data_IF_965896851637
#
_entry.id   IF_965896851637
#
_cell.length_a   1.000
_cell.length_b   1.000
_cell.length_c   1.000
_cell.angle_alpha   90.00
_cell.angle_beta   90.00
_cell.angle_gamma   90.00
#
_symmetry.space_group_name_H-M   'P 1'
#
loop_
_entity.id
_entity.type
_entity.pdbx_description
1 polymer ?
#
# COMPACT_ATOMS: atom_id res chain seq x y z
N UNK A 1 12.63 -9.04 4.20
CA UNK A 1 12.87 -9.19 2.62
C UNK A 1 14.24 -8.79 2.12
N UNK A 2 15.40 -9.24 2.78
CA UNK A 2 16.02 -8.98 1.09
C UNK A 2 15.21 -9.89 0.32
N UNK A 3 15.09 -8.96 -0.84
CA UNK A 3 14.46 -9.68 -2.37
C UNK A 3 14.98 -11.18 -2.63
N UNK A 4 14.63 -12.24 -3.48
CA UNK A 4 14.75 -13.24 -3.06
C UNK A 4 15.98 -13.60 -4.26
N UNK A 5 16.70 -13.38 -4.03
CA UNK A 5 18.34 -13.58 -4.97
C UNK A 5 18.94 -15.14 -5.41
N UNK A 6 17.68 -15.73 -5.47
CA UNK A 6 17.95 -17.25 -6.58
C UNK A 6 18.66 -16.97 -8.02
N UNK A 7 19.57 -17.72 -8.52
CA UNK A 7 19.88 -17.97 -9.83
C UNK A 7 19.17 -18.01 -10.65
N UNK A 8 18.12 -17.62 -11.40
CA UNK A 8 17.05 -17.03 -12.26
C UNK A 8 18.11 -16.87 -13.77
N UNK A 9 16.91 -17.84 -14.61
CA UNK A 9 17.66 -17.33 -16.25
C UNK A 9 17.35 -16.20 -16.28
N UNK A 10 17.94 -15.39 -17.06
CA UNK A 10 18.15 -14.20 -17.98
C UNK A 10 17.58 -14.11 -19.39
N UNK A 11 16.72 -13.15 -19.56
CA UNK A 11 16.47 -12.52 -21.33
C UNK A 11 16.93 -11.16 -21.42
N UNK A 12 18.03 -10.89 -21.67
CA UNK A 12 18.59 -9.43 -21.88
C UNK A 12 18.65 -8.71 -23.65
N UNK A 13 17.19 -7.89 -23.31
CA UNK A 13 17.19 -7.24 -24.96
C UNK A 13 17.71 -6.70 -25.38
N UNK A 14 17.78 -6.24 -26.29
CA UNK A 14 19.00 -5.32 -27.42
C UNK A 14 17.31 -4.98 -28.33
N UNK A 15 17.29 -3.54 -28.08
CA UNK A 15 16.04 -2.24 -28.77
C UNK A 15 17.45 -1.55 -29.86
N UNK A 16 16.83 -1.39 -30.98
CA UNK A 16 17.49 -0.42 -31.82
C UNK A 16 16.75 0.89 -32.06
N UNK A 17 17.52 1.77 -32.80
CA UNK A 17 16.92 3.24 -33.30
C UNK A 17 15.82 3.31 -33.86
N UNK A 18 15.42 2.44 -34.65
CA UNK A 18 13.96 2.29 -35.53
C UNK A 18 13.05 1.41 -34.84
N UNK A 19 12.80 1.15 -33.82
CA UNK A 19 12.07 0.72 -32.59
C UNK A 19 11.01 1.77 -32.53
N UNK A 20 9.52 1.50 -33.39
CA UNK A 20 8.81 2.32 -32.36
C UNK A 20 7.64 1.79 -31.51
N UNK A 21 8.04 0.36 -30.97
CA UNK A 21 7.24 0.05 -29.42
C UNK A 21 8.00 -1.26 -28.88
N UNK A 22 8.30 -0.88 -27.98
CA UNK A 22 9.03 -1.83 -27.23
C UNK A 22 8.15 -3.10 -26.77
N UNK A 23 6.64 -2.83 -26.34
CA UNK A 23 6.01 -3.26 -25.59
C UNK A 23 5.90 -4.81 -25.85
N UNK A 24 5.90 -5.34 -27.25
CA UNK A 24 5.66 -6.64 -27.92
C UNK A 24 6.59 -7.07 -27.49
N UNK A 25 8.09 -6.86 -27.64
CA UNK A 25 9.12 -7.12 -26.82
C UNK A 25 9.63 -7.62 -25.86
N UNK A 26 9.03 -6.83 -24.97
CA UNK A 26 9.00 -6.95 -23.51
C UNK A 26 8.31 -7.88 -23.55
N UNK A 27 6.90 -7.97 -23.21
CA UNK A 27 5.64 -9.36 -23.12
C UNK A 27 6.54 -10.42 -23.30
N UNK A 28 6.92 -10.43 -25.14
CA UNK A 28 7.39 -12.18 -25.67
C UNK A 28 8.54 -12.59 -24.42
N UNK A 29 9.47 -11.50 -24.11
CA UNK A 29 10.65 -12.09 -23.17
C UNK A 29 9.83 -12.54 -21.91
N UNK A 30 8.69 -11.34 -21.38
CA UNK A 30 8.00 -11.82 -20.21
C UNK A 30 7.17 -13.45 -20.23
N UNK A 31 6.68 -13.58 -21.26
CA UNK A 31 5.92 -14.87 -21.70
C UNK A 31 7.11 -16.04 -21.86
N UNK A 32 7.84 -15.46 -22.65
CA UNK A 32 9.15 -16.87 -22.86
C UNK A 32 9.79 -17.24 -21.77
N UNK A 33 10.26 -16.15 -20.68
CA UNK A 33 10.96 -16.64 -19.21
C UNK A 33 10.07 -17.14 -17.98
N UNK A 34 8.73 -16.77 -18.09
CA UNK A 34 7.25 -17.79 -17.59
C UNK A 34 7.61 -18.65 -17.93
N UNK A 35 7.34 -19.36 -19.13
CA UNK A 35 7.25 -20.54 -19.54
C UNK A 35 8.57 -21.47 -19.09
N UNK A 36 9.58 -20.83 -18.94
CA UNK A 36 10.91 -21.17 -18.62
C UNK A 36 10.68 -21.98 -17.46
N UNK A 37 10.41 -21.32 -16.30
CA UNK A 37 9.51 -21.27 -15.00
C UNK A 37 10.01 -20.16 -13.77
N UNK A 38 10.54 -18.57 -14.50
CA UNK A 38 10.74 -17.43 -14.32
C UNK A 38 11.76 -17.16 -14.27
N UNK A 39 12.04 -15.69 -13.75
CA UNK A 39 13.16 -14.95 -14.34
C UNK A 39 13.30 -13.32 -14.61
N UNK A 40 14.63 -13.08 -14.80
CA UNK A 40 14.32 -11.37 -15.24
C UNK A 40 14.67 -11.15 -16.39
N UNK A 41 13.81 -10.57 -17.19
CA UNK A 41 13.44 -9.41 -18.34
C UNK A 41 14.77 -8.58 -18.07
N UNK A 42 15.26 -8.51 -18.81
CA UNK A 42 16.89 -6.95 -18.49
C UNK A 42 16.42 -6.10 -19.42
N UNK A 43 16.36 -5.13 -19.39
CA UNK A 43 16.15 -4.06 -20.69
C UNK A 43 17.12 -3.41 -20.86
N UNK A 44 17.32 -3.08 -22.11
CA UNK A 44 19.04 -2.40 -22.64
C UNK A 44 18.65 -0.79 -21.66
N UNK A 45 20.00 -0.04 -21.38
CA UNK A 45 20.16 1.21 -21.71
C UNK A 45 19.51 2.17 -22.80
N UNK A 46 18.81 3.19 -22.60
CA UNK A 46 18.83 4.11 -23.75
C UNK A 46 17.02 4.56 -23.24
N UNK A 47 16.27 5.27 -23.98
CA UNK A 47 15.26 5.85 -23.69
C UNK A 47 14.49 4.93 -24.80
N UNK A 48 13.65 4.66 -24.58
CA UNK A 48 12.59 3.40 -25.74
C UNK A 48 11.19 4.10 -25.58
N UNK A 49 10.59 3.74 -26.86
CA UNK A 49 8.71 4.33 -26.98
C UNK A 49 8.29 3.14 -26.80
N UNK A 50 7.37 2.88 -25.98
CA UNK A 50 6.32 2.23 -25.58
C UNK A 50 5.07 2.38 -25.36
N UNK A 51 4.29 1.79 -25.93
CA UNK A 51 2.64 1.97 -25.50
C UNK A 51 2.67 0.58 -24.09
N UNK A 52 1.12 1.40 -23.66
CA UNK A 52 0.76 1.28 -22.17
C UNK A 52 -0.03 -0.61 -22.09
N UNK A 53 0.10 -1.31 -21.17
CA UNK A 53 -0.21 -2.54 -20.89
C UNK A 53 0.65 -3.97 -21.21
N UNK A 54 1.84 -3.53 -20.22
CA UNK A 54 2.32 -4.49 -20.20
C UNK A 54 1.95 -5.80 -19.10
N UNK A 55 2.18 -7.21 -19.02
CA UNK A 55 1.57 -8.11 -17.73
C UNK A 55 2.58 -8.64 -17.49
N UNK A 56 3.15 -8.22 -16.41
CA UNK A 56 4.50 -9.45 -15.90
C UNK A 56 3.84 -10.03 -15.12
N UNK A 57 3.52 -11.60 -15.18
CA UNK A 57 3.76 -13.01 -15.25
C UNK A 57 3.95 -13.23 -13.29
N UNK A 58 3.96 -14.21 -12.83
CA UNK A 58 4.07 -14.55 -11.37
C UNK A 58 5.69 -15.21 -11.68
N UNK A 59 6.83 -14.70 -11.01
CA UNK A 59 8.03 -15.45 -10.56
C UNK A 59 9.05 -14.90 -11.71
N UNK A 60 8.40 -13.44 -12.07
CA UNK A 60 9.10 -13.02 -13.64
C UNK A 60 9.79 -11.35 -12.85
N UNK A 61 10.62 -11.15 -13.05
CA UNK A 61 11.12 -9.61 -12.81
C UNK A 61 11.57 -8.73 -14.01
N UNK A 62 11.42 -7.59 -14.19
CA UNK A 62 11.36 -6.56 -15.23
C UNK A 62 12.33 -5.65 -15.07
N UNK A 63 13.54 -6.03 -15.47
CA UNK A 63 15.13 -5.07 -14.11
C UNK A 63 15.76 -3.90 -15.84
N UNK A 64 15.68 -2.85 -15.68
CA UNK A 64 16.57 -2.00 -16.25
C UNK A 64 18.12 -1.78 -15.83
N UNK A 65 18.45 -1.04 -16.49
CA UNK A 65 20.14 -0.28 -16.05
C UNK A 65 20.37 0.52 -14.74
N UNK A 66 18.93 0.82 -14.57
CA UNK A 66 18.78 2.61 -13.44
C UNK A 66 18.21 3.13 -13.95
N UNK A 67 17.27 4.42 -12.65
CA UNK A 67 16.08 4.84 -13.22
C UNK A 67 16.48 6.02 -14.11
N UNK A 68 17.63 6.46 -14.64
CA UNK A 68 17.68 7.44 -15.52
C UNK A 68 18.68 6.94 -16.36
N UNK A 69 18.62 5.40 -16.93
CA UNK A 69 19.71 4.80 -17.94
C UNK A 69 18.92 4.06 -18.38
N UNK A 70 17.88 3.20 -18.66
CA UNK A 70 16.89 2.62 -18.68
C UNK A 70 15.48 4.03 -18.86
N UNK A 71 15.08 4.33 -20.16
CA UNK A 71 13.61 5.11 -19.36
C UNK A 71 12.67 4.82 -20.79
N UNK A 72 11.65 3.93 -20.05
CA UNK A 72 10.32 4.36 -21.27
C UNK A 72 9.51 5.12 -21.52
N UNK A 73 9.45 5.64 -22.53
CA UNK A 73 8.60 6.84 -22.98
C UNK A 73 7.03 6.52 -23.36
N UNK A 74 6.02 7.01 -23.18
CA UNK A 74 4.97 6.83 -23.28
C UNK A 74 4.34 7.11 -24.75
N UNK A 75 3.79 6.73 -25.59
CA UNK A 75 3.71 7.13 -26.95
C UNK A 75 2.25 7.73 -26.98
N UNK A 76 1.35 7.14 -26.00
CA UNK A 76 0.12 7.23 -26.19
C UNK A 76 -0.34 7.47 -24.76
N UNK A 77 -1.23 8.71 -24.06
CA UNK A 77 -1.78 8.72 -23.39
C UNK A 77 -2.47 7.74 -22.34
N UNK A 78 -2.38 7.16 -20.95
CA UNK A 78 -2.95 6.23 -20.41
C UNK A 78 -4.28 5.66 -19.89
N UNK A 79 -4.80 5.11 -21.01
CA UNK A 79 -5.95 4.29 -21.07
C UNK A 79 -6.02 3.11 -19.99
N UNK A 80 -5.14 2.50 -19.69
CA UNK A 80 -4.07 1.59 -18.44
C UNK A 80 -3.24 1.62 -18.39
N UNK A 81 -2.97 0.45 -17.27
CA UNK A 81 -1.38 1.01 -16.48
C UNK A 81 -0.72 0.15 -17.62
N UNK A 82 0.47 1.16 -17.41
CA UNK A 82 2.13 0.49 -17.91
C UNK A 82 2.44 -0.89 -17.73
N UNK A 83 2.60 -0.93 -16.44
CA UNK A 83 2.69 -2.61 -15.78
C UNK A 83 2.00 -2.96 -15.28
N UNK A 84 1.06 -3.99 -15.21
CA UNK A 84 0.37 -4.77 -14.16
C UNK A 84 1.19 -5.73 -14.08
N UNK A 85 1.13 -5.86 -12.40
CA UNK A 85 2.12 -7.07 -11.84
C UNK A 85 1.28 -8.17 -11.44
N UNK A 86 0.69 -8.55 -12.87
CA UNK A 86 0.12 -10.29 -12.45
C UNK A 86 -0.94 -9.76 -13.94
N UNK A 87 -2.19 -11.04 -13.83
CA UNK A 87 -3.33 -10.75 -14.73
C UNK A 87 -4.17 -9.99 -14.46
N UNK A 88 -4.53 -8.91 -15.04
CA UNK A 88 -5.62 -7.69 -14.92
C UNK A 88 -6.58 -8.90 -15.54
N UNK A 89 -7.57 -8.59 -14.17
CA UNK A 89 -9.06 -9.03 -14.00
C UNK A 89 -9.15 -10.34 -13.24
N UNK A 90 -8.52 -10.18 -12.14
CA UNK A 90 -8.74 -11.50 -11.03
C UNK A 90 -9.89 -10.67 -10.34
N UNK A 91 -10.86 -10.57 -11.01
CA UNK A 91 -12.67 -10.26 -10.61
C UNK A 91 -12.67 -11.53 -9.53
N UNK A 92 -12.32 -12.46 -9.60
CA UNK A 92 -12.63 -13.77 -9.11
C UNK A 92 -12.87 -13.32 -7.55
N UNK A 93 -14.07 -13.88 -7.06
CA UNK A 93 -14.24 -13.70 -6.07
C UNK A 93 -13.63 -14.74 -5.01
N UNK A 94 -12.76 -14.56 -4.03
CA UNK A 94 -12.80 -15.94 -3.22
C UNK A 94 -13.62 -16.45 -3.08
N UNK A 95 -13.50 -17.87 -2.57
CA UNK A 95 -14.48 -18.88 -1.95
C UNK A 95 -14.74 -19.07 -0.28
N UNK A 96 -15.77 -18.57 -0.08
CA UNK A 96 -15.94 -18.57 1.47
C UNK A 96 -16.17 -19.83 1.85
N UNK A 97 -15.57 -20.50 2.67
CA UNK A 97 -15.67 -21.71 3.41
C UNK A 97 -16.59 -21.95 4.99
N UNK A 98 -15.70 -22.66 6.04
CA UNK A 98 -16.41 -22.72 6.99
C UNK A 98 -16.56 -21.22 7.80
N UNK A 99 -16.59 -20.79 8.41
CA UNK A 99 -17.18 -19.61 9.67
C UNK A 99 -17.60 -20.20 11.10
N UNK A 100 -17.22 -19.29 11.69
CA UNK A 100 -17.33 -19.64 13.39
C UNK A 100 -17.24 -18.07 14.02
N UNK A 101 -18.61 -17.67 14.46
CA UNK A 101 -18.70 -16.40 15.78
C UNK A 101 -17.55 -16.21 16.23
N UNK A 102 -16.95 -15.18 16.49
CA UNK A 102 -15.67 -15.14 17.44
C UNK A 102 -16.64 -14.94 18.81
N UNK A 103 -16.05 -14.83 19.96
CA UNK A 103 -17.10 -14.94 21.35
C UNK A 103 -16.57 -13.97 21.94
N UNK A 104 -15.05 -13.74 21.86
CA UNK A 104 -14.97 -12.32 23.05
C UNK A 104 -15.67 -11.50 23.05
N UNK A 105 -15.70 -10.81 23.98
CA UNK A 105 -16.34 -9.89 24.54
C UNK A 105 -15.66 -8.54 24.01
N UNK A 106 -14.04 -8.41 24.35
CA UNK A 106 -13.46 -7.55 23.38
C UNK A 106 -11.75 -8.22 23.45
N UNK A 107 -11.38 -7.40 22.28
CA UNK A 107 -10.01 -7.44 21.76
C UNK A 107 -9.19 -6.61 21.31
N UNK A 108 -8.37 -6.12 21.92
CA UNK A 108 -7.50 -4.55 21.93
C UNK A 108 -6.56 -4.83 20.35
N UNK A 109 -6.25 -3.85 19.81
CA UNK A 109 -4.82 -3.89 18.70
C UNK A 109 -4.54 -4.58 19.48
N UNK A 110 -3.19 -5.65 18.24
CA UNK A 110 -2.02 -6.30 19.06
C UNK A 110 -2.71 -7.81 19.22
N UNK A 111 -3.99 -7.90 19.71
CA UNK A 111 -4.84 -9.21 19.60
C UNK A 111 -4.31 -10.19 18.80
N UNK A 112 -3.37 -11.68 19.31
CA UNK A 112 -3.20 -12.50 18.33
C UNK A 112 -3.93 -13.37 18.30
N UNK A 113 -4.79 -13.85 18.96
CA UNK A 113 -5.63 -15.18 19.65
C UNK A 113 -7.02 -14.84 19.36
N UNK A 114 -7.88 -15.59 18.78
CA UNK A 114 -9.60 -15.45 18.78
C UNK A 114 -10.05 -16.75 19.89
N UNK A 115 -11.29 -16.84 20.12
CA UNK A 115 -12.19 -18.11 20.54
C UNK A 115 -13.11 -17.80 20.08
N UNK A 116 -13.47 -18.58 19.48
CA UNK A 116 -14.34 -19.19 18.41
C UNK A 116 -15.21 -20.33 18.65
N UNK A 117 -16.71 -20.28 18.51
CA UNK A 117 -17.99 -21.10 18.75
C UNK A 117 -17.19 -22.60 18.34
N UNK A 118 -16.54 -23.22 17.43
CA UNK A 118 -16.33 -24.10 16.61
C UNK A 118 -15.18 -24.05 16.06
N UNK A 119 -13.95 -24.51 16.25
CA UNK A 119 -13.35 -25.22 15.45
C UNK A 119 -13.36 -26.23 14.34
N UNK A 120 -14.11 -26.67 14.07
CA UNK A 120 -13.92 -28.12 13.62
C UNK A 120 -13.89 -28.28 12.12
N UNK A 121 -13.90 -26.85 11.55
CA UNK A 121 -13.33 -26.15 9.99
C UNK A 121 -11.95 -25.68 9.67
N UNK A 122 -11.96 -25.50 10.92
CA UNK A 122 -10.29 -24.76 11.15
C UNK A 122 -9.07 -25.64 11.11
N UNK A 123 -8.35 -25.17 10.61
CA UNK A 123 -6.69 -25.74 10.33
C UNK A 123 -5.98 -24.44 10.31
N UNK A 124 -4.13 -24.78 10.81
CA UNK A 124 -3.07 -24.34 11.07
C UNK A 124 -2.90 -23.93 9.11
N UNK A 125 -2.23 -22.82 8.68
CA UNK A 125 -1.86 -22.34 7.37
C UNK A 125 -3.43 -22.04 6.83
N UNK A 126 -4.39 -22.09 6.98
CA UNK A 126 -5.15 -21.97 6.08
C UNK A 126 -5.57 -20.03 6.33
N UNK A 127 -5.78 -19.53 5.33
CA UNK A 127 -6.39 -18.09 4.59
C UNK A 127 -7.63 -17.80 5.82
N UNK A 128 -7.89 -16.88 5.97
CA UNK A 128 -9.15 -16.72 6.52
C UNK A 128 -9.45 -15.00 6.91
N UNK A 129 -10.72 -14.46 6.91
CA UNK A 129 -10.88 -13.14 7.05
C UNK A 129 -11.11 -12.50 8.72
N UNK A 130 -10.75 -11.95 9.48
CA UNK A 130 -11.30 -12.10 10.72
C UNK A 130 -12.54 -10.82 10.19
N UNK A 131 -13.65 -11.32 10.02
CA UNK A 131 -14.70 -10.65 8.81
C UNK A 131 -15.70 -9.93 10.06
N UNK A 132 -16.01 -8.36 9.49
CA UNK A 132 -16.37 -7.74 10.98
C UNK A 132 -17.76 -6.81 10.43
N UNK A 133 -18.99 -7.05 10.68
CA UNK A 133 -20.08 -6.15 10.02
C UNK A 133 -20.30 -5.02 11.07
N UNK A 134 -20.45 -3.73 10.49
CA UNK A 134 -20.57 -2.51 11.59
C UNK A 134 -21.82 -2.74 11.70
N UNK A 135 -22.57 -2.53 12.80
CA UNK A 135 -23.88 -2.83 13.61
C UNK A 135 -23.99 -0.95 13.58
N UNK A 136 -25.58 -0.97 13.26
CA UNK A 136 -26.36 0.34 13.24
C UNK A 136 -25.71 1.06 15.30
N UNK A 137 -25.19 0.37 16.15
CA UNK A 137 -24.58 0.57 16.97
C UNK A 137 -23.41 1.67 16.94
N UNK A 138 -22.61 0.86 16.44
CA UNK A 138 -21.39 0.94 15.98
C UNK A 138 -21.27 2.42 15.07
N UNK A 139 -22.01 2.14 14.10
CA UNK A 139 -22.25 3.13 13.18
C UNK A 139 -22.62 4.34 14.32
N UNK A 140 -23.69 4.47 15.08
CA UNK A 140 -23.99 5.47 15.73
C UNK A 140 -22.87 6.13 16.74
N UNK A 141 -22.63 5.15 17.45
CA UNK A 141 -21.15 5.56 18.33
C UNK A 141 -19.58 6.14 18.19
N UNK A 142 -19.62 5.84 16.50
CA UNK A 142 -18.90 6.43 15.87
C UNK A 142 -19.16 7.81 15.08
N UNK A 143 -20.65 8.28 15.31
CA UNK A 143 -21.03 9.66 14.65
C UNK A 143 -21.07 9.56 13.23
N UNK A 144 -21.20 8.27 12.74
CA UNK A 144 -21.10 7.91 11.25
C UNK A 144 -22.21 7.40 11.06
N UNK A 145 -23.30 8.19 11.19
CA UNK A 145 -25.21 7.62 10.85
C UNK A 145 -25.34 7.91 9.79
N UNK A 146 -24.67 8.73 8.72
CA UNK A 146 -24.77 8.86 7.07
C UNK A 146 -24.51 7.40 5.97
N UNK A 147 -23.36 6.99 6.89
CA UNK A 147 -22.45 5.70 6.29
C UNK A 147 -23.70 4.58 6.17
N UNK A 148 -23.69 3.43 4.72
CA UNK A 148 -24.28 2.51 4.61
C UNK A 148 -23.56 1.59 5.29
N UNK A 149 -24.25 0.19 5.61
CA UNK A 149 -23.66 -1.28 6.02
C UNK A 149 -22.92 -1.18 5.36
N UNK A 150 -21.56 -2.02 6.13
CA UNK A 150 -20.20 -2.06 5.36
C UNK A 150 -19.33 -2.98 6.24
N UNK A 151 -18.97 -4.61 5.68
CA UNK A 151 -18.30 -5.41 6.32
C UNK A 151 -16.90 -5.09 6.06
N UNK A 152 -16.30 -5.21 6.68
CA UNK A 152 -14.47 -4.66 6.89
C UNK A 152 -14.15 -6.14 6.98
N UNK A 153 -13.11 -6.96 5.98
CA UNK A 153 -12.51 -8.08 5.74
C UNK A 153 -11.14 -7.63 5.96
N UNK A 154 -10.58 -8.23 7.21
CA UNK A 154 -9.07 -8.24 7.42
C UNK A 154 -8.24 -9.36 7.04
N UNK A 155 -7.79 -9.52 6.19
CA UNK A 155 -6.73 -11.08 6.19
C UNK A 155 -6.52 -11.50 6.80
N UNK A 156 -6.05 -12.68 7.39
CA UNK A 156 -4.72 -13.47 8.23
C UNK A 156 -4.67 -14.55 7.58
N UNK A 157 -4.30 -15.50 8.57
CA UNK A 157 -3.41 -16.80 8.54
C UNK A 157 -3.81 -17.59 9.82
N UNK A 158 -4.15 -18.72 9.68
CA UNK A 158 -4.33 -19.61 11.35
C UNK A 158 -2.58 -20.00 11.47
N UNK A 159 -1.86 -19.66 12.72
CA UNK A 159 -0.48 -20.00 12.98
C UNK A 159 -1.09 -21.05 13.91
N UNK A 160 -2.04 -21.87 14.99
CA UNK A 160 -2.54 -22.26 15.84
C UNK A 160 -4.04 -22.33 15.82
N UNK A 161 -3.61 -23.95 16.39
CA UNK A 161 -5.31 -24.62 16.77
C UNK A 161 -5.54 -25.53 18.19
N UNK A 162 -5.98 -24.39 19.35
CA UNK A 162 -6.02 -25.08 20.31
C UNK A 162 -7.30 -25.52 21.16
N UNK A 163 -8.37 -26.09 20.49
CA UNK A 163 -9.89 -26.56 21.06
C UNK A 163 -10.41 -25.39 20.21
N UNK A 164 -11.23 -24.41 20.58
CA UNK A 164 -12.08 -23.18 20.46
C UNK A 164 -10.83 -22.01 19.92
N UNK A 165 -9.47 -21.78 20.80
CA UNK A 165 -8.85 -20.68 20.50
C UNK A 165 -8.04 -20.73 19.08
N UNK A 166 -7.90 -19.78 18.33
CA UNK A 166 -6.85 -19.79 17.52
C UNK A 166 -6.55 -18.68 17.73
N UNK A 167 -4.97 -19.33 17.03
CA UNK A 167 -3.87 -18.40 16.64
C UNK A 167 -4.07 -17.34 15.61
N UNK A 168 -3.92 -16.29 15.08
CA UNK A 168 -3.36 -15.76 14.06
C UNK A 168 -2.24 -15.44 13.98
N UNK A 169 -1.70 -15.24 12.39
CA UNK A 169 -0.04 -15.30 11.95
C UNK A 169 -0.09 -13.58 12.26
N UNK A 170 -1.08 -13.02 11.94
CA UNK A 170 -0.79 -11.12 12.20
C UNK A 170 -2.02 -10.79 13.06
N UNK A 171 -1.34 -10.02 14.66
CA UNK A 171 -1.79 -9.42 15.45
C UNK A 171 -3.05 -8.49 14.68
N UNK A 172 -4.15 -8.50 15.50
CA UNK A 172 -5.08 -7.77 14.87
C UNK A 172 -4.66 -5.88 15.12
N UNK A 173 -4.97 -5.42 13.63
CA UNK A 173 -4.83 -4.28 13.43
C UNK A 173 -6.26 -3.30 14.03
N UNK A 174 -6.89 -3.79 14.05
CA UNK A 174 -8.25 -3.02 14.71
C UNK A 174 -9.22 -3.49 16.12
N UNK A 175 -9.20 -2.76 16.68
CA UNK A 175 -10.23 -3.48 17.81
C UNK A 175 -11.58 -4.31 17.35
N UNK A 176 -11.57 -5.09 18.23
CA UNK A 176 -12.78 -5.76 18.35
C UNK A 176 -13.78 -5.59 19.63
N UNK A 177 -15.20 -5.32 19.69
CA UNK A 177 -15.97 -5.27 20.51
C UNK A 177 -17.41 -5.76 20.29
N UNK A 178 -18.02 -6.60 20.93
CA UNK A 178 -18.82 -7.45 20.88
C UNK A 178 -20.21 -6.49 20.90
N UNK A 179 -20.22 -5.79 21.85
CA UNK A 179 -21.23 -4.67 21.90
C UNK A 179 -21.10 -4.01 20.92
N UNK A 180 -20.82 -3.18 20.02
CA UNK A 180 -20.79 -3.18 18.69
C UNK A 180 -20.57 -3.76 17.76
N UNK A 181 -19.82 -4.83 17.73
CA UNK A 181 -19.61 -5.47 16.24
C UNK A 181 -19.56 -6.79 16.39
N UNK A 182 -20.57 -7.46 15.38
CA UNK A 182 -20.60 -8.94 15.18
C UNK A 182 -19.43 -9.16 14.33
N UNK A 183 -18.55 -10.32 14.60
CA UNK A 183 -17.46 -10.79 14.35
C UNK A 183 -17.64 -12.13 14.33
N UNK A 184 -17.04 -12.67 12.83
CA UNK A 184 -16.99 -13.88 12.61
C UNK A 184 -15.19 -14.75 11.81
N UNK A 185 -14.63 -15.91 12.27
CA UNK A 185 -13.42 -15.79 11.10
C UNK A 185 -14.11 -16.72 10.64
N UNK A 186 -13.55 -16.35 8.95
CA UNK A 186 -14.12 -16.73 7.81
C UNK A 186 -13.10 -17.62 6.81
N UNK A 187 -12.95 -19.03 6.81
CA UNK A 187 -12.18 -19.32 6.14
C UNK A 187 -12.35 -18.86 4.70
N UNK A 188 -11.25 -18.33 3.84
CA UNK A 188 -11.08 -17.79 2.03
C UNK A 188 -9.94 -18.85 1.61
N UNK A 189 -10.87 -19.05 0.47
CA UNK A 189 -9.60 -20.00 -0.45
C UNK A 189 -9.67 -18.77 -1.98
N UNK A 190 -8.40 -17.83 -1.29
CA UNK A 190 -8.30 -17.18 -2.66
C UNK A 190 -8.07 -17.40 -4.17
N UNK A 191 -8.54 -16.92 -5.37
CA UNK A 191 -8.59 -17.51 -6.67
C UNK A 191 -6.41 -17.23 -6.81
N UNK A 192 -6.45 -17.67 -8.32
CA UNK A 192 -5.33 -17.93 -8.60
C UNK A 192 -4.03 -16.27 -8.13
N UNK A 193 -3.66 -16.66 -7.34
CA UNK A 193 -2.48 -15.68 -6.42
C UNK A 193 -1.18 -15.60 -7.83
N UNK A 194 -1.03 -14.06 -8.29
CA UNK A 194 -0.13 -13.80 -8.79
C UNK A 194 1.29 -13.32 -8.13
N UNK A 195 2.06 -14.28 -7.67
CA UNK A 195 3.06 -14.16 -6.77
C UNK A 195 4.83 -13.72 -7.17
N UNK A 196 5.68 -13.24 -6.64
CA UNK A 196 7.05 -13.52 -6.95
C UNK A 196 7.68 -12.51 -7.97
N UNK A 197 6.51 -11.09 -8.20
CA UNK A 197 6.74 -10.18 -9.57
C UNK A 197 7.55 -9.02 -9.11
N UNK A 198 8.15 -8.58 -9.90
CA UNK A 198 9.54 -7.79 -9.71
C UNK A 198 9.13 -6.73 -10.95
N UNK A 199 9.31 -5.27 -10.37
CA UNK A 199 9.97 -4.25 -11.99
C UNK A 199 11.04 -3.17 -11.35
N UNK A 200 11.92 -2.78 -11.78
CA UNK A 200 13.34 -2.35 -11.01
C UNK A 200 14.22 -1.92 -11.66
N UNK A 201 14.76 -0.60 -11.50
CA UNK A 201 15.75 0.06 -11.77
C UNK A 201 15.82 0.97 -13.20
N UNK A 202 14.22 0.91 -13.42
CA UNK A 202 14.06 2.12 -14.75
C UNK A 202 13.56 3.51 -14.24
N UNK A 203 13.46 4.28 -15.45
CA UNK A 203 12.45 5.41 -15.80
C UNK A 203 10.88 5.10 -16.70
N UNK A 204 10.04 5.77 -16.23
CA UNK A 204 8.42 5.57 -17.19
C UNK A 204 8.36 6.77 -17.18
N UNK A 205 8.05 7.91 -18.58
CA UNK A 205 7.59 9.38 -18.53
C UNK A 205 6.52 9.10 -19.49
N UNK A 206 5.22 10.26 -19.46
CA UNK A 206 4.48 10.38 -20.55
C UNK A 206 5.26 11.88 -20.87
N UNK A 207 5.33 12.00 -21.66
CA UNK A 207 5.93 13.16 -22.67
C UNK A 207 5.01 13.98 -22.58
N UNK A 208 3.48 14.03 -23.21
CA UNK A 208 2.47 15.36 -23.06
C UNK A 208 1.61 15.50 -21.77
N UNK A 209 2.39 14.76 -20.50
CA UNK A 209 1.70 14.74 -19.07
C UNK A 209 0.58 14.36 -18.81
N UNK A 210 0.42 13.36 -17.86
CA UNK A 210 -1.14 13.20 -17.24
C UNK A 210 -0.81 13.94 -16.01
N UNK A 211 -0.43 14.70 -15.71
CA UNK A 211 -0.26 15.10 -14.01
C UNK A 211 -0.78 16.47 -15.06
N UNK A 212 -2.67 17.14 -13.72
CA UNK A 212 -3.14 17.97 -14.25
C UNK A 212 -4.09 18.00 -15.08
N UNK A 213 -4.48 16.28 -15.57
CA UNK A 213 -5.39 15.91 -16.62
C UNK A 213 -6.92 16.12 -15.50
N UNK A 214 -8.27 16.23 -15.30
CA UNK A 214 -8.99 15.99 -14.49
C UNK A 214 -8.99 14.41 -13.55
N UNK A 215 -9.53 14.25 -13.07
CA UNK A 215 -9.63 12.31 -12.68
C UNK A 215 -10.60 11.81 -13.13
N UNK A 216 -11.88 12.75 -14.05
CA UNK A 216 -12.48 11.72 -15.22
C UNK A 216 -12.02 11.95 -16.69
N UNK A 217 -11.10 12.41 -16.78
CA UNK A 217 -10.02 11.89 -17.99
C UNK A 217 -9.77 10.14 -18.06
N UNK A 218 -10.01 9.84 -18.57
CA UNK A 218 -9.96 7.99 -18.98
C UNK A 218 -8.59 7.75 -19.09
N UNK A 219 -8.39 8.67 -20.43
CA UNK A 219 -7.38 8.44 -21.10
C UNK A 219 -5.72 9.15 -20.29
N UNK A 220 -5.84 9.65 -18.85
CA UNK A 220 -4.67 10.19 -17.59
C UNK A 220 -5.09 9.76 -16.15
N UNK A 221 -6.05 8.64 -15.82
CA UNK A 221 -6.06 7.97 -14.75
C UNK A 221 -5.97 6.79 -14.13
N UNK A 222 -4.98 6.36 -15.24
CA UNK A 222 -4.38 4.98 -15.28
C UNK A 222 -3.16 5.21 -14.36
N UNK A 223 -2.49 4.11 -13.88
CA UNK A 223 -1.54 3.69 -12.54
C UNK A 223 0.14 3.37 -13.85
N UNK A 224 1.07 4.12 -13.27
CA UNK A 224 2.06 3.55 -13.94
C UNK A 224 2.32 1.84 -13.67
N UNK A 225 2.23 1.80 -12.22
CA UNK A 225 2.60 0.12 -11.93
C UNK A 225 1.35 -0.05 -11.36
N UNK A 226 0.59 -0.99 -11.53
CA UNK A 226 -0.17 -1.63 -10.92
C UNK A 226 -0.18 -2.79 -10.02
N UNK A 227 -0.82 -3.45 -8.82
CA UNK A 227 -0.65 -4.11 -8.24
C UNK A 227 -2.55 -5.22 -8.33
N UNK A 228 -2.54 -6.08 -9.11
CA UNK A 228 -4.07 -5.89 -8.96
C UNK A 228 -4.30 -6.84 -7.14
N UNK A 229 -5.76 -7.26 -7.34
CA UNK A 229 -6.26 -8.41 -6.03
C UNK A 229 -5.54 -9.46 -6.30
N UNK A 230 -4.75 -10.19 -5.41
CA UNK A 230 -4.01 -11.43 -4.91
C UNK A 230 -2.81 -11.07 -5.79
N UNK A 231 -2.22 -10.15 -5.66
CA UNK A 231 -0.86 -9.70 -6.51
C UNK A 231 -0.13 -10.51 -5.14
N UNK A 232 0.71 -11.09 -4.25
CA UNK A 232 1.49 -11.47 -3.47
C UNK A 232 3.16 -11.48 -3.33
N UNK A 233 3.81 -10.78 -2.44
CA UNK A 233 5.31 -11.42 -2.00
C UNK A 233 5.99 -10.53 -3.79
N UNK A 234 5.70 -9.51 -4.06
CA UNK A 234 6.10 -8.59 -5.32
C UNK A 234 6.41 -7.28 -4.57
N UNK A 235 7.32 -7.02 -5.78
CA UNK A 235 7.94 -5.22 -5.52
C UNK A 235 7.83 -3.95 -6.52
N UNK A 236 8.13 -2.96 -6.41
CA UNK A 236 8.60 -1.98 -7.70
C UNK A 236 9.91 -1.73 -6.29
N UNK A 237 11.09 -1.35 -7.01
CA UNK A 237 12.07 -0.83 -6.32
C UNK A 237 13.01 0.42 -7.49
N UNK A 238 13.25 1.61 -7.12
CA UNK A 238 14.28 2.04 -7.78
C UNK A 238 13.89 2.45 -9.48
N UNK A 239 12.68 3.09 -9.35
CA UNK A 239 11.62 3.04 -10.15
C UNK A 239 11.66 5.21 -10.37
N UNK A 240 11.97 5.75 -11.43
CA UNK A 240 11.61 6.96 -11.81
C UNK A 240 10.33 7.48 -12.47
N UNK A 241 9.47 8.07 -11.93
CA UNK A 241 8.18 7.90 -12.79
C UNK A 241 7.81 9.45 -12.89
N UNK A 242 7.62 10.22 -14.01
CA UNK A 242 7.11 11.37 -14.67
C UNK A 242 5.62 11.43 -15.38
N UNK A 243 4.63 12.10 -14.89
CA UNK A 243 3.98 12.78 -15.47
C UNK A 243 2.69 12.34 -15.72
N UNK A 244 2.43 11.53 -14.46
CA UNK A 244 1.14 10.48 -13.68
C UNK A 244 -0.02 11.56 -12.85
N UNK A 245 -1.14 11.00 -13.06
CA UNK A 245 -2.03 11.18 -11.74
C UNK A 245 -1.96 10.18 -11.27
N UNK A 246 -1.51 8.88 -11.51
CA UNK A 246 -1.56 8.08 -10.40
C UNK A 246 -0.03 7.35 -10.57
N UNK A 247 0.41 7.09 -9.51
CA UNK A 247 2.08 6.04 -9.85
C UNK A 247 2.16 4.77 -9.58
N UNK A 248 1.04 4.69 -8.18
CA UNK A 248 1.32 3.49 -7.98
C UNK A 248 -0.31 3.11 -7.42
N UNK A 249 -0.42 2.10 -7.55
CA UNK A 249 -2.01 1.33 -7.00
C UNK A 249 -1.94 -0.11 -6.83
N UNK A 250 -2.48 -0.05 -5.65
CA UNK A 250 -2.41 -1.72 -4.68
C UNK A 250 -3.73 -1.95 -4.49
N UNK A 251 -4.17 -3.04 -5.52
CA UNK A 251 -5.38 -3.47 -5.06
C UNK A 251 -6.19 -4.11 -3.44
N UNK A 252 -7.07 -4.33 -3.11
CA UNK A 252 -7.40 -5.14 -2.28
C UNK A 252 -7.09 -6.22 -2.42
N UNK A 253 -7.19 -7.50 -1.23
CA UNK A 253 -6.37 -8.20 -1.34
C UNK A 253 -4.92 -8.46 -1.98
N UNK A 254 -4.63 -7.63 -2.40
CA UNK A 254 -3.07 -7.74 -1.84
C UNK A 254 -2.11 -8.05 -1.05
N UNK A 255 -0.63 -8.52 -1.02
CA UNK A 255 -0.49 -8.69 0.27
C UNK A 255 1.05 -8.75 -0.01
N UNK A 256 1.81 -8.37 1.19
CA UNK A 256 3.37 -8.67 1.35
C UNK A 256 3.75 -8.05 -0.06
N UNK A 257 3.49 -6.36 -0.31
CA UNK A 257 4.39 -6.18 -1.59
C UNK A 257 5.17 -4.92 -0.70
N UNK A 258 5.95 -4.35 -1.35
CA UNK A 258 7.23 -3.32 -1.40
C UNK A 258 7.44 -2.56 -2.44
N UNK A 259 7.26 -1.11 -2.40
CA UNK A 259 7.28 -0.16 -3.13
C UNK A 259 8.76 0.46 -2.41
N UNK A 260 9.86 0.49 -2.94
CA UNK A 260 10.93 1.41 -2.14
C UNK A 260 11.84 1.95 -3.30
N UNK A 261 12.55 3.00 -2.94
CA UNK A 261 13.35 3.48 -3.80
C UNK A 261 12.75 4.30 -4.75
N UNK A 262 11.59 4.95 -4.87
CA UNK A 262 10.92 5.37 -6.12
C UNK A 262 10.62 6.85 -5.91
N UNK A 263 11.05 7.92 -7.09
CA UNK A 263 11.05 9.01 -7.44
C UNK A 263 9.23 9.29 -8.15
N UNK A 264 8.79 10.02 -7.64
CA UNK A 264 7.38 10.33 -8.49
C UNK A 264 7.10 11.79 -9.21
N UNK A 265 7.17 12.18 -10.01
CA UNK A 265 7.91 13.71 -10.35
C UNK A 265 6.18 13.95 -11.03
N UNK A 266 5.35 14.93 -10.17
CA UNK A 266 3.96 15.16 -10.61
C UNK A 266 4.29 16.77 -11.05
N UNK A 267 4.44 16.84 -12.45
CA UNK A 267 5.05 18.43 -12.87
C UNK A 267 3.83 19.39 -13.30
N UNK A 268 2.27 18.85 -13.05
CA UNK A 268 1.49 19.61 -12.51
C UNK A 268 0.59 19.40 -11.74
N UNK A 269 -0.50 20.81 -10.93
CA UNK A 269 -1.03 20.76 -10.48
C UNK A 269 -2.58 20.21 -10.87
N UNK A 270 -3.30 19.16 -10.20
CA UNK A 270 -4.25 18.86 -10.88
C UNK A 270 -5.43 20.20 -11.24
N UNK A 271 -6.73 19.79 -12.51
CA UNK A 271 -7.53 20.10 -12.31
C UNK A 271 -8.60 19.89 -11.79
N UNK A 272 -9.18 20.57 -10.99
CA UNK A 272 -10.38 20.21 -10.01
C UNK A 272 -10.35 19.93 -8.29
N UNK A 273 -10.63 19.63 -7.88
CA UNK A 273 -11.33 19.66 -6.35
C UNK A 273 -10.97 18.28 -5.61
N UNK A 274 -11.06 17.67 -6.56
CA UNK A 274 -10.68 16.08 -6.33
C UNK A 274 -9.25 15.61 -6.77
N UNK A 275 -8.43 15.08 -5.65
CA UNK A 275 -7.20 15.18 -6.04
C UNK A 275 -6.59 13.52 -5.88
N UNK A 276 -5.31 13.44 -6.90
CA UNK A 276 -5.22 12.02 -7.09
C UNK A 276 -4.53 11.58 -6.19
N UNK A 277 -3.87 10.40 -6.20
CA UNK A 277 -2.75 9.55 -4.93
C UNK A 277 -1.50 9.23 -6.40
N UNK A 278 -0.65 9.70 -5.64
CA UNK A 278 0.71 8.84 -5.57
C UNK A 278 0.65 7.78 -5.69
N UNK A 279 0.65 7.12 -3.99
CA UNK A 279 0.25 5.64 -4.05
C UNK A 279 -0.90 5.54 -3.23
N UNK A 280 -2.18 4.58 -4.07
CA UNK A 280 -2.70 4.40 -3.35
C UNK A 280 -3.35 2.56 -3.07
N UNK A 281 -3.18 2.83 -1.39
CA UNK A 281 -3.05 1.27 -0.75
C UNK A 281 -4.33 0.89 -0.68
N UNK A 282 -4.61 -0.67 -1.14
CA UNK A 282 -5.87 -1.05 -0.63
C UNK A 282 -5.89 -2.67 -0.01
N UNK A 283 -4.64 -3.19 -0.30
CA UNK A 283 -4.70 -4.48 0.03
C UNK A 283 -3.68 -4.12 1.96
N UNK A 284 -2.96 -5.28 2.01
CA UNK A 284 -2.78 -5.35 3.52
C UNK A 284 -1.15 -5.74 3.49
N UNK A 285 -0.35 -5.64 4.88
CA UNK A 285 1.42 -6.05 4.43
C UNK A 285 2.07 -5.53 3.41
N UNK A 286 1.76 -3.92 3.32
CA UNK A 286 2.36 -2.84 2.13
C UNK A 286 3.13 -2.23 3.13
N UNK A 287 4.71 -2.01 2.38
CA UNK A 287 5.52 -1.61 2.92
C UNK A 287 6.01 -0.34 1.66
N UNK A 288 5.96 1.01 2.07
CA UNK A 288 6.25 1.95 1.20
C UNK A 288 7.14 2.82 1.75
N UNK A 289 8.50 2.58 1.18
CA UNK A 289 9.63 3.04 2.30
C UNK A 289 11.10 3.87 1.31
N UNK A 290 11.34 4.68 1.55
CA UNK A 290 12.67 5.28 0.68
C UNK A 290 11.79 6.15 -0.28
N UNK A 291 10.58 6.74 -0.75
CA UNK A 291 10.54 6.95 -1.88
C UNK A 291 9.84 8.79 -1.59
N UNK A 292 9.93 9.56 -2.57
CA UNK A 292 9.81 10.70 -2.90
C UNK A 292 8.78 11.33 -3.80
N UNK A 293 8.40 12.56 -3.93
CA UNK A 293 7.39 13.17 -4.45
C UNK A 293 8.28 14.19 -4.92
N UNK A 294 9.18 14.27 -6.24
CA UNK A 294 9.96 15.61 -6.59
C UNK A 294 9.35 16.36 -7.40
N UNK A 295 8.20 16.74 -7.83
CA UNK A 295 7.42 17.24 -8.78
C UNK A 295 7.22 18.67 -8.19
N UNK A 296 6.71 19.73 -8.89
CA UNK A 296 6.62 21.14 -8.59
C UNK A 296 5.32 20.83 -7.27
N UNK A 297 6.14 21.85 -6.52
CA UNK A 297 5.42 22.02 -4.81
C UNK A 297 4.55 22.34 -4.60
N UNK A 298 3.76 23.21 -5.58
CA UNK A 298 1.91 23.37 -5.67
C UNK A 298 1.01 22.37 -6.33
N UNK A 299 1.33 21.08 -6.70
CA UNK A 299 0.89 20.29 -7.27
C UNK A 299 0.34 19.13 -5.87
N UNK A 300 -1.04 19.42 -6.13
CA UNK A 300 -2.31 18.70 -4.75
C UNK A 300 -2.04 17.52 -5.14
N UNK A 301 -1.38 16.75 -4.16
CA UNK A 301 -2.10 15.31 -4.06
C UNK A 301 -2.00 14.55 -2.42
N UNK A 302 -2.41 13.37 -2.62
CA UNK A 302 -2.05 12.50 -1.63
C UNK A 302 -1.04 11.41 -2.16
N UNK A 303 -0.09 12.01 -1.79
CA UNK A 303 0.85 11.13 -2.20
C UNK A 303 0.96 9.71 -1.59
N UNK A 304 0.83 9.56 -0.33
CA UNK A 304 0.13 8.01 0.25
C UNK A 304 -1.43 7.82 0.96
N UNK A 305 -1.85 7.10 0.35
CA UNK A 305 -3.17 7.16 0.56
C UNK A 305 -3.67 6.09 0.46
N UNK A 306 -4.88 5.31 1.49
CA UNK A 306 -5.43 4.06 1.82
C UNK A 306 -7.01 4.21 1.03
N UNK A 307 -7.57 3.46 0.52
CA UNK A 307 -8.87 3.13 0.33
C UNK A 307 -10.15 2.79 1.39
N UNK A 308 -11.02 2.31 0.91
CA UNK A 308 -12.44 2.48 1.67
C UNK A 308 -11.89 0.89 2.22
N UNK A 309 -12.07 0.96 3.90
CA UNK A 309 -12.14 -0.40 4.75
C UNK A 309 -10.73 -1.15 4.40
N UNK A 310 -9.78 -0.48 4.26
CA UNK A 310 -8.00 -0.85 3.78
C UNK A 310 -7.53 -1.80 5.24
N UNK A 311 -7.45 -2.69 4.67
CA UNK A 311 -6.63 -4.00 5.94
C UNK A 311 -5.42 -3.37 5.95
N UNK A 312 -4.93 -3.20 7.60
CA UNK A 312 -3.53 -3.07 8.14
C UNK A 312 -2.77 -5.01 8.07
N UNK A 313 -1.66 -4.52 8.84
CA UNK A 313 -0.44 -4.20 8.75
C UNK A 313 -0.14 -3.65 7.59
N UNK A 314 -0.22 -1.75 7.41
CA UNK A 314 0.77 -0.85 6.33
C UNK A 314 1.71 -0.60 6.86
N UNK A 315 2.97 0.05 6.32
CA UNK A 315 3.67 1.11 6.71
C UNK A 315 4.31 1.64 5.64
N UNK A 316 4.70 2.97 5.75
CA UNK A 316 5.11 4.22 5.09
C UNK A 316 6.51 4.96 5.63
N UNK A 317 7.48 4.52 5.19
CA UNK A 317 8.52 4.68 6.15
C UNK A 317 9.57 5.45 5.35
N UNK A 318 10.25 7.15 5.84
CA UNK A 318 11.18 7.48 5.14
C UNK A 318 10.06 8.53 4.08
N UNK A 319 9.75 8.60 3.43
CA UNK A 319 8.67 8.65 2.56
C UNK A 319 8.44 10.50 2.72
N UNK A 320 9.17 11.19 1.52
CA UNK A 320 9.12 12.52 1.71
C UNK A 320 8.83 13.75 0.61
N UNK A 321 8.33 14.69 0.43
CA UNK A 321 7.73 15.63 -0.54
C UNK A 321 8.67 16.88 -0.33
N UNK A 322 8.81 17.57 -1.36
CA UNK A 322 8.87 19.61 -1.62
C UNK A 322 8.27 20.34 -1.57
N UNK A 323 6.85 19.54 -0.57
CA UNK A 323 5.60 20.59 -0.60
C UNK A 323 5.30 20.34 0.44
N UNK A 324 4.42 21.59 0.84
CA UNK A 324 3.63 21.89 1.91
C UNK A 324 2.00 21.25 1.78
N UNK A 325 1.62 21.18 0.28
CA UNK A 325 0.02 20.90 0.31
C UNK A 325 0.11 19.43 -0.46
N UNK A 326 0.50 19.15 -0.16
CA UNK A 326 0.76 17.20 -0.55
C UNK A 326 1.20 16.42 0.88
N UNK A 327 0.10 15.66 1.06
CA UNK A 327 -0.40 14.67 2.19
C UNK A 327 -0.43 13.19 2.08
N UNK A 328 0.45 12.74 3.38
CA UNK A 328 -0.04 11.24 3.83
C UNK A 328 -1.29 10.97 4.24
N UNK A 329 -2.45 10.95 3.88
CA UNK A 329 -4.20 10.51 4.07
C UNK A 329 -4.42 9.12 4.15
N UNK A 330 -4.67 8.92 5.05
CA UNK A 330 -5.93 7.43 4.32
C UNK A 330 -7.28 8.29 4.10
N UNK A 331 -7.89 7.91 3.01
CA UNK A 331 -8.90 9.12 2.43
C UNK A 331 -10.16 8.18 2.59
N UNK A 332 -10.19 7.54 2.84
CA UNK A 332 -11.89 7.01 3.04
C UNK A 332 -12.34 6.01 4.37
N UNK A 333 -13.40 5.49 4.07
CA UNK A 333 -14.37 5.24 5.57
C UNK A 333 -13.26 3.80 6.38
N UNK A 334 -13.11 4.05 7.46
CA UNK A 334 -12.07 2.91 7.97
C UNK A 334 -10.88 2.31 7.54
N UNK A 335 -10.13 2.90 7.32
CA UNK A 335 -8.94 1.74 7.15
C UNK A 335 -8.27 1.65 8.66
N UNK A 336 -7.45 0.54 8.85
CA UNK A 336 -6.81 0.18 10.20
C UNK A 336 -5.60 -0.09 9.43
N UNK A 337 -4.63 0.09 10.90
CA UNK A 337 -3.30 -0.02 10.83
C UNK A 337 -2.26 0.41 9.75
N UNK A 338 -2.22 1.56 10.15
CA UNK A 338 -1.03 2.50 9.45
C UNK A 338 -0.37 2.81 10.16
N UNK A 339 1.40 2.54 9.91
CA UNK A 339 2.28 3.30 10.37
C UNK A 339 2.90 4.04 9.38
N UNK A 340 3.32 5.91 10.23
CA UNK A 340 3.96 5.98 9.02
C UNK A 340 5.33 6.73 10.39
N UNK A 341 6.31 6.96 9.43
CA UNK A 341 7.22 6.85 10.24
C UNK A 341 8.28 7.70 9.74
N UNK A 342 9.21 8.73 10.18
CA UNK A 342 10.50 9.23 10.05
C UNK A 342 10.27 9.81 8.63
N UNK A 343 8.89 10.44 8.27
CA UNK A 343 8.34 12.26 7.37
C UNK A 343 8.63 12.97 7.62
N UNK A 344 8.62 13.90 6.86
CA UNK A 344 8.36 15.08 6.90
C UNK A 344 7.14 15.31 6.28
N UNK A 345 6.48 14.85 5.21
CA UNK A 345 4.82 14.98 4.66
C UNK A 345 3.93 15.34 5.90
N UNK A 346 3.26 16.37 5.68
CA UNK A 346 2.06 16.65 6.45
C UNK A 346 1.31 15.49 6.67
N UNK A 347 0.78 14.76 7.41
CA UNK A 347 0.39 13.85 7.73
C UNK A 347 -1.55 13.71 8.52
N UNK A 348 -2.19 13.26 8.23
CA UNK A 348 -3.55 13.20 8.60
C UNK A 348 -4.26 12.32 8.56
N UNK A 349 -4.62 12.02 10.20
CA UNK A 349 -5.60 10.85 10.68
C UNK A 349 -6.16 11.43 10.85
N UNK A 350 -7.49 11.97 10.56
CA UNK A 350 -8.55 12.57 10.97
C UNK A 350 -10.69 12.01 10.20
N UNK A 351 -11.35 12.55 10.94
CA UNK A 351 -12.85 12.79 10.22
C UNK A 351 -12.40 13.39 9.36
N UNK A 352 -13.38 12.77 8.22
CA UNK A 352 -13.42 13.26 6.86
C UNK A 352 -14.62 14.17 6.53
N UNK A 353 -15.78 13.91 7.72
CA UNK A 353 -17.27 13.81 7.62
C UNK A 353 -18.10 12.92 6.07
N UNK A 354 -18.74 14.72 5.69
CA UNK A 354 -19.64 13.64 4.95
C UNK A 354 -18.94 14.19 3.22
N UNK A 355 -17.43 14.76 3.55
CA UNK A 355 -17.10 14.77 2.24
C UNK A 355 -16.79 13.32 1.13
N UNK A 356 -16.87 13.92 -0.32
CA UNK A 356 -16.64 12.68 -1.11
C UNK A 356 -17.98 12.15 -0.92
N UNK A 357 -18.16 10.68 -0.82
CA UNK A 357 -19.68 9.85 -0.84
C UNK A 357 -19.62 9.78 0.49
N UNK A 358 -19.54 10.12 1.36
CA UNK A 358 -19.53 9.80 2.66
C UNK A 358 -18.23 8.98 3.34
N UNK A 359 -17.06 9.89 3.52
CA UNK A 359 -15.97 9.34 4.02
C UNK A 359 -15.58 9.27 5.15
N UNK A 360 -16.41 10.00 6.68
CA UNK A 360 -16.67 9.81 8.10
C UNK A 360 -15.16 9.35 8.22
N UNK A 361 -14.29 8.64 9.39
CA UNK A 361 -13.56 8.40 10.06
C UNK A 361 -12.40 7.69 8.77
N UNK A 362 -11.21 8.59 8.64
CA UNK A 362 -10.09 7.64 7.65
C UNK A 362 -9.47 6.57 8.22
N UNK A 363 -9.35 6.35 9.48
CA UNK A 363 -8.50 5.40 10.26
C UNK A 363 -8.60 5.15 11.77
N UNK A 364 -8.52 4.16 11.78
CA UNK A 364 -8.26 3.50 13.12
C UNK A 364 -7.50 2.28 13.52
N UNK A 365 -6.04 2.54 14.82
CA UNK A 365 -5.23 2.10 14.91
C UNK A 365 -3.90 2.50 14.24
N UNK A 366 -4.03 4.03 13.41
CA UNK A 366 -2.76 4.41 12.64
C UNK A 366 -1.84 4.97 14.06
N UNK A 367 -0.35 4.84 13.36
CA UNK A 367 0.45 5.39 14.08
C UNK A 367 1.56 6.08 13.32
N UNK A 368 1.21 7.24 13.78
CA UNK A 368 2.88 8.28 13.92
C UNK A 368 3.43 8.23 14.40
N UNK A 369 4.95 7.99 13.88
CA UNK A 369 6.46 7.83 14.64
C UNK A 369 7.74 8.64 14.26
N UNK A 370 8.37 9.56 15.42
CA UNK A 370 9.26 10.25 14.70
C UNK A 370 8.66 11.16 13.30
N UNK A 371 7.55 11.89 13.26
CA UNK A 371 7.30 12.93 12.54
C UNK A 371 7.57 14.02 12.33
N UNK A 372 8.58 14.44 11.63
CA UNK A 372 8.69 16.05 11.24
C UNK A 372 7.43 17.01 10.50
N UNK A 373 6.50 16.77 9.84
CA UNK A 373 6.07 17.80 9.52
C UNK A 373 4.72 17.92 10.12
N UNK A 374 4.12 18.61 9.77
CA UNK A 374 2.56 19.08 10.36
C UNK A 374 1.84 17.81 10.40
N UNK A 375 0.78 17.38 11.51
CA UNK A 375 0.49 16.39 12.03
C UNK A 375 -1.17 16.91 12.72
N UNK A 376 -2.03 16.16 11.75
CA UNK A 376 -3.71 16.37 12.68
C UNK A 376 -3.82 15.08 12.74
N UNK A 377 -4.43 14.50 14.21
CA UNK A 377 -4.47 13.32 14.22
C UNK A 377 -5.76 13.44 15.41
N UNK A 378 -6.78 12.48 15.08
CA UNK A 378 -7.80 12.36 15.86
C UNK A 378 -8.00 10.45 15.74
N UNK A 379 -8.69 10.60 17.10
CA UNK A 379 -9.38 9.22 17.23
C UNK A 379 -10.84 8.82 16.63
N UNK A 380 -11.11 8.31 16.71
CA UNK A 380 -12.60 7.40 16.44
C UNK A 380 -13.26 7.08 18.02
N UNK A 381 -14.22 7.45 18.23
CA UNK A 381 -15.06 7.36 19.09
C UNK A 381 -14.50 5.56 19.82
N UNK A 382 -14.60 4.92 19.13
CA UNK A 382 -14.52 3.62 19.47
C UNK A 382 -13.50 2.96 18.95
N UNK A 383 -12.45 3.48 18.39
CA UNK A 383 -10.96 3.58 18.31
C UNK A 383 -10.06 4.37 18.75
N UNK A 384 -8.42 4.27 18.24
CA UNK A 384 -7.61 5.10 19.16
C UNK A 384 -6.60 5.10 17.32
N UNK A 385 -6.29 6.37 17.77
CA UNK A 385 -4.83 7.25 16.98
C UNK A 385 -3.56 6.98 17.81
N UNK A 386 -2.19 7.08 17.06
CA UNK A 386 -1.21 7.54 18.26
C UNK A 386 -0.47 8.70 17.23
N UNK A 387 0.25 9.18 17.73
CA UNK A 387 1.49 9.91 17.71
C UNK A 387 2.58 10.07 18.19
N UNK A 388 3.81 9.54 18.09
CA UNK A 388 4.41 9.30 19.06
C UNK A 388 5.93 10.15 18.35
N UNK A 389 6.77 11.05 19.57
CA UNK A 389 7.38 11.68 18.79
C UNK A 389 7.04 12.61 17.81
N UNK A 390 6.21 12.88 17.77
CA UNK A 390 5.84 13.78 16.38
C UNK A 390 6.17 15.50 16.19
N UNK A 391 6.01 16.05 15.92
CA UNK A 391 6.37 17.78 15.93
C UNK A 391 7.56 18.05 15.97
N UNK A 392 7.64 19.19 16.23
CA UNK A 392 9.29 20.24 16.40
C UNK A 392 9.81 21.00 15.32
N UNK A 393 10.79 21.65 15.47
CA UNK A 393 11.18 22.09 14.33
C UNK A 393 10.45 23.39 13.74
N UNK A 394 9.19 23.91 14.38
CA UNK A 394 8.40 24.88 13.79
C UNK A 394 7.25 24.39 13.27
N UNK A 395 6.47 22.50 13.23
CA UNK A 395 5.73 22.01 13.13
C UNK A 395 4.86 21.44 13.96
N UNK A 396 3.69 21.79 13.62
CA UNK A 396 2.56 21.30 14.92
C UNK A 396 2.19 20.30 15.30
N UNK A 397 1.30 19.53 16.29
CA UNK A 397 0.90 18.37 16.35
C UNK A 397 -0.86 18.98 16.45
N UNK A 398 -1.62 18.19 15.81
CA UNK A 398 -3.26 18.94 15.95
C UNK A 398 -3.91 17.92 16.52
N UNK A 399 -5.51 18.06 17.43
CA UNK A 399 -6.33 17.27 17.31
C UNK A 399 -6.52 16.15 18.17
N UNK A 400 -7.35 15.13 18.08
CA UNK A 400 -7.26 14.26 19.58
C UNK A 400 -7.26 13.04 19.76
N UNK A 401 -6.23 13.02 19.01
CA UNK A 401 -5.34 11.25 18.86
C UNK A 401 -4.55 11.57 20.59
N UNK A 402 -4.22 9.99 20.81
CA UNK A 402 -2.85 10.22 21.47
C UNK A 402 -1.71 10.52 21.30
N UNK A 403 -1.19 11.65 21.69
CA UNK A 403 0.18 11.75 21.59
C UNK A 403 0.96 11.66 22.36
N UNK A 404 2.02 11.19 22.48
CA UNK A 404 3.17 11.01 23.08
C UNK A 404 4.59 11.40 23.50
N UNK A 405 4.90 12.54 24.12
CA UNK A 405 6.73 12.90 23.54
C UNK A 405 6.17 14.02 22.24
N UNK A 406 5.82 14.64 22.22
CA UNK A 406 5.13 15.43 21.53
C UNK A 406 6.13 16.73 21.12
N UNK A 407 7.08 17.17 20.38
CA UNK A 407 7.76 18.72 19.70
C UNK A 407 8.99 17.60 19.81
N UNK A 408 9.35 16.62 19.60
CA UNK A 408 10.94 16.06 19.76
C UNK A 408 10.48 14.45 18.90
N UNK A 409 12.09 14.17 18.17
CA UNK A 409 11.94 12.59 18.07
C UNK A 409 12.46 11.89 19.26
N UNK A 410 11.97 10.76 19.05
CA UNK A 410 12.21 9.55 20.62
C UNK A 410 12.94 8.18 20.05
N UNK A 411 13.37 7.48 20.95
CA UNK A 411 14.14 6.26 20.88
C UNK A 411 13.23 5.28 20.56
N UNK A 412 13.09 3.86 20.22
CA UNK A 412 14.41 3.86 18.66
C UNK A 412 14.02 5.14 17.94
N UNK A 413 14.49 5.00 16.92
CA UNK A 413 14.32 5.97 15.72
C UNK A 413 13.59 5.39 14.53
N UNK A 414 13.49 3.96 14.29
CA UNK A 414 12.44 3.35 13.66
C UNK A 414 11.69 1.90 14.66
N UNK A 415 10.52 2.26 14.85
CA UNK A 415 9.57 1.44 15.26
C UNK A 415 9.83 0.42 14.20
N UNK A 416 9.63 0.13 13.12
CA UNK A 416 9.30 -0.74 12.34
C UNK A 416 10.56 -1.95 12.36
N UNK A 417 11.61 -1.64 12.41
CA UNK A 417 13.23 -2.00 12.71
C UNK A 417 13.19 -2.30 14.11
N UNK A 418 12.87 -1.93 14.69
CA UNK A 418 13.05 -2.47 16.11
C UNK A 418 12.38 -3.98 16.17
N UNK A 419 10.92 -3.43 15.60
CA UNK A 419 9.66 -4.58 15.46
C UNK A 419 10.37 -5.81 14.75
N UNK A 420 11.18 -5.59 14.09
CA UNK A 420 11.97 -7.01 12.73
C UNK A 420 12.91 -7.15 13.74
N UNK A 421 13.80 -6.61 14.40
CA UNK A 421 14.72 -7.16 14.95
C UNK A 421 14.31 -8.14 16.45
N UNK A 422 13.05 -7.77 16.87
CA UNK A 422 12.75 -8.32 17.83
C UNK A 422 11.81 -9.73 17.29
N UNK A 423 11.92 -9.71 16.36
CA UNK A 423 11.62 -11.15 15.48
C UNK A 423 13.06 -11.66 15.09
N UNK A 424 14.32 -11.07 15.36
CA UNK A 424 15.44 -11.52 15.05
C UNK A 424 15.80 -11.43 13.37
N UNK A 425 15.38 -10.63 12.64
CA UNK A 425 15.42 -10.08 11.24
C UNK A 425 16.20 -9.29 11.26
N UNK A 426 17.24 -8.68 11.02
CA UNK A 426 18.52 -7.49 11.02
C UNK A 426 18.40 -7.09 9.48
N UNK A 427 18.48 -5.81 9.23
CA UNK A 427 18.10 -5.31 8.41
C UNK A 427 19.18 -4.03 8.49
N UNK A 428 20.25 -4.33 7.28
CA UNK A 428 21.07 -3.24 7.40
C UNK A 428 20.37 -1.96 6.47
N UNK A 429 20.17 -0.59 7.28
CA UNK A 429 19.48 0.50 6.38
C UNK A 429 20.14 1.37 6.21
N UNK A 430 19.87 2.33 4.50
CA UNK A 430 20.83 3.03 4.66
C UNK A 430 20.78 4.32 4.96
N UNK A 431 19.80 4.74 5.35
CA UNK A 431 19.18 5.94 5.90
C UNK A 431 19.86 6.11 7.43
N UNK A 432 20.58 5.12 8.21
CA UNK A 432 22.00 5.48 9.07
C UNK A 432 23.26 6.65 9.16
N UNK A 433 23.56 6.66 8.12
CA UNK A 433 24.84 7.40 7.33
C UNK A 433 24.89 9.01 7.50
N UNK A 434 23.45 9.34 7.47
CA UNK A 434 23.17 10.75 7.78
C UNK A 434 22.97 11.53 9.05
N UNK A 435 23.31 11.73 9.55
CA UNK A 435 23.56 13.36 10.68
C UNK A 435 24.92 13.57 11.37
N UNK A 436 25.75 13.45 10.90
CA UNK A 436 26.69 14.28 11.73
C UNK A 436 27.77 15.32 10.41
N UNK A 437 27.21 16.75 10.58
CA UNK A 437 27.54 17.40 9.73
C UNK A 437 26.79 18.97 10.26
#
# INVERSE_FOLDING_TARGET
MMLPNGSSANITLTFNSSIDDVKPLIQEAIDSIAASGGGTVILPEGRWPITAGINITSGVVVAGAGENKTVLVLQDRLSQPVFTLGTPANNTRPRYGFRSNITNQYLPIGSSSVDVISSDGFAVDQLVYVSRNATEAWIRANGMNSLVDKRILSPNQISSVSGTNITLRIPLTDNLDSVYVRTELLVCTPPYENSEIGIQDLGIEVPDTCSGAPLNDKACNSAAVYFPSWTVDSWASGLSLKGFNKFFQVDQDASRITIQNCTMDRDQDIQGAALPFDVLTQGSQILVQDCSQDGIPSARCFTVGTGSLTPGPNAVLRHKTKSDVQTIYPHQRWAHGLLVEDSSVETLFVDRGIKGSGHGWSINGGVGWNLDGNVDFESPPLGINWCVGCGGNGHETKGNATFVESGKRIEPRSLFKAQLEERGIYRYDQGDEETDG
#
